data_IF_699306509375
#
_entry.id   IF_699306509375
#
_cell.length_a   1.000
_cell.length_b   1.000
_cell.length_c   1.000
_cell.angle_alpha   90.00
_cell.angle_beta   90.00
_cell.angle_gamma   90.00
#
_symmetry.space_group_name_H-M   'P 1'
#
loop_
_entity.id
_entity.type
_entity.pdbx_description
1 polymer ?
#
# COMPACT_ATOMS: atom_id res chain seq x y z
N UNK A 1 -2.15 -1.64 24.41
CA UNK A 1 -1.31 -0.82 23.42
C UNK A 1 -2.23 -0.11 22.61
N UNK A 2 -2.49 1.00 22.62
CA UNK A 2 -3.35 2.11 22.34
C UNK A 2 -2.57 2.01 20.67
N UNK A 3 -1.63 1.83 20.63
CA UNK A 3 -1.39 1.39 19.12
C UNK A 3 -1.12 0.05 18.58
N UNK A 4 -1.13 -0.40 17.06
CA UNK A 4 -1.03 -1.76 16.77
C UNK A 4 0.56 -2.08 16.51
N UNK A 5 1.30 -1.28 16.70
CA UNK A 5 2.77 -1.33 16.82
C UNK A 5 3.07 0.00 16.66
N UNK A 6 4.52 0.27 17.01
CA UNK A 6 5.03 1.55 17.38
C UNK A 6 5.03 1.82 18.65
N UNK A 7 5.13 3.10 19.45
CA UNK A 7 5.13 3.57 20.37
C UNK A 7 3.62 3.86 20.83
N UNK A 8 3.08 3.16 22.12
CA UNK A 8 1.82 4.07 22.40
C UNK A 8 1.44 3.64 23.89
N UNK A 9 0.26 3.56 24.23
CA UNK A 9 -0.10 3.46 25.89
C UNK A 9 -1.11 1.99 26.07
N UNK A 10 -1.00 1.97 27.46
CA UNK A 10 -1.76 0.94 28.11
C UNK A 10 -2.55 1.71 28.98
N UNK A 11 -4.05 1.81 28.81
CA UNK A 11 -4.71 3.01 29.84
C UNK A 11 -5.32 1.70 30.56
N UNK A 12 -5.55 1.91 32.04
CA UNK A 12 -6.14 0.68 32.91
C UNK A 12 -6.97 2.02 33.99
N UNK A 13 -8.28 1.47 34.68
CA UNK A 13 -9.24 2.35 35.11
C UNK A 13 -8.14 2.03 36.84
N UNK A 14 -7.90 3.03 37.43
CA UNK A 14 -7.63 3.30 38.86
C UNK A 14 -8.36 3.24 39.80
N UNK A 15 -8.81 2.54 40.77
CA UNK A 15 -10.46 2.58 41.71
C UNK A 15 -9.99 2.82 42.92
N UNK A 16 -10.32 3.76 44.29
CA UNK A 16 -10.05 3.13 45.59
C UNK A 16 -11.26 1.80 45.73
N UNK A 17 -10.62 1.09 46.16
CA UNK A 17 -11.26 -0.21 46.64
C UNK A 17 -11.59 -0.47 48.07
N UNK A 18 -11.31 0.12 48.93
CA UNK A 18 -11.35 0.30 50.53
C UNK A 18 -13.03 0.53 50.44
N UNK A 19 -13.64 0.50 51.97
CA UNK A 19 -15.20 -0.32 52.30
C UNK A 19 -15.51 2.15 52.29
N UNK A 20 -14.66 2.83 52.90
CA UNK A 20 -14.77 3.94 53.12
C UNK A 20 -14.22 5.11 51.56
N UNK A 21 -13.73 4.73 50.65
CA UNK A 21 -13.19 5.21 49.63
C UNK A 21 -12.42 6.25 49.85
N UNK A 22 -11.65 6.31 50.59
CA UNK A 22 -10.71 7.36 51.00
C UNK A 22 -9.40 6.80 50.23
N UNK A 23 -8.81 7.37 49.10
CA UNK A 23 -7.51 6.87 48.95
C UNK A 23 -6.84 8.19 48.89
N UNK A 24 -5.64 8.59 49.27
CA UNK A 24 -4.61 9.47 49.18
C UNK A 24 -4.36 9.67 47.67
N UNK A 25 -4.44 11.23 47.02
CA UNK A 25 -4.45 11.16 45.87
C UNK A 25 -3.12 11.23 45.38
N UNK A 26 -1.94 10.93 46.50
CA UNK A 26 -0.22 11.33 45.68
C UNK A 26 0.12 10.26 45.65
N UNK A 27 -0.42 8.61 46.04
CA UNK A 27 -0.22 7.62 46.78
C UNK A 27 -1.36 6.79 45.05
N UNK A 28 -2.06 7.43 44.37
CA UNK A 28 -2.54 6.72 42.73
C UNK A 28 -1.48 6.53 41.92
N UNK A 29 -1.71 4.79 41.95
CA UNK A 29 -0.49 4.52 40.43
C UNK A 29 -0.85 4.86 39.45
N UNK A 30 0.16 4.98 38.72
CA UNK A 30 -0.25 5.58 37.01
C UNK A 30 -1.18 4.63 36.26
N UNK A 31 -2.01 5.12 35.84
CA UNK A 31 -3.28 4.84 35.29
C UNK A 31 -2.72 4.94 33.66
N UNK A 32 -1.72 4.60 33.57
CA UNK A 32 -0.95 4.53 31.73
C UNK A 32 0.45 4.47 31.95
N UNK A 33 0.55 3.24 31.26
CA UNK A 33 1.68 2.42 31.14
C UNK A 33 2.60 2.74 29.74
N UNK A 34 3.56 3.19 29.37
CA UNK A 34 3.73 3.06 27.67
C UNK A 34 4.44 1.62 27.22
N UNK A 35 3.63 1.24 26.10
CA UNK A 35 4.23 0.33 25.11
C UNK A 35 4.69 0.50 24.05
N UNK A 36 6.06 -0.13 23.48
CA UNK A 36 6.17 -0.43 22.08
C UNK A 36 7.05 -2.02 21.83
N UNK A 37 6.27 -1.93 20.23
CA UNK A 37 5.92 -3.16 19.67
C UNK A 37 6.56 -2.54 18.28
N UNK A 38 7.47 -2.80 17.50
CA UNK A 38 8.03 -2.46 16.42
C UNK A 38 7.88 -4.20 15.26
N UNK A 39 7.81 -5.47 15.91
CA UNK A 39 7.85 -6.37 15.06
C UNK A 39 6.94 -6.61 13.70
N UNK A 40 5.81 -5.69 13.67
CA UNK A 40 4.70 -5.35 12.54
C UNK A 40 4.74 -4.45 12.14
N UNK A 41 5.12 -3.41 12.12
CA UNK A 41 5.34 -2.12 11.85
C UNK A 41 5.08 -1.76 10.22
N UNK A 42 5.32 -2.76 9.58
CA UNK A 42 5.59 -2.10 7.90
C UNK A 42 4.32 -3.68 7.44
N UNK A 43 3.91 -2.64 6.46
CA UNK A 43 3.16 -3.42 5.07
C UNK A 43 3.49 -2.64 3.75
N UNK A 44 3.32 -4.08 2.99
CA UNK A 44 3.21 -3.84 1.38
C UNK A 44 1.43 -2.84 1.38
N UNK A 45 1.98 -2.01 0.53
CA UNK A 45 0.88 -1.32 -0.24
C UNK A 45 1.13 -1.47 -1.72
N UNK A 46 0.32 -1.61 -2.33
CA UNK A 46 -0.18 -1.36 -3.44
C UNK A 46 -1.00 -0.68 -4.37
N UNK A 47 -0.77 0.19 -5.40
CA UNK A 47 -1.40 0.95 -6.44
C UNK A 47 -2.15 0.24 -7.62
N UNK A 48 -2.79 0.46 -8.20
CA UNK A 48 -3.97 0.24 -9.36
C UNK A 48 -3.08 -0.64 -10.28
N UNK A 49 -3.60 -1.84 -11.32
CA UNK A 49 -2.86 -1.86 -11.77
C UNK A 49 -2.91 -0.73 -13.34
N UNK A 50 -1.82 -1.13 -14.33
CA UNK A 50 -1.94 -0.51 -15.27
C UNK A 50 -3.04 -0.80 -16.65
N UNK A 51 -2.88 -0.10 -17.15
CA UNK A 51 -3.47 -1.08 -18.60
C UNK A 51 -2.47 -2.16 -19.20
N UNK A 52 -3.25 -3.16 -19.85
CA UNK A 52 -2.67 -3.93 -20.48
C UNK A 52 -1.52 -3.61 -21.58
N UNK A 53 -0.28 -3.69 -21.42
CA UNK A 53 0.73 -3.89 -22.10
C UNK A 53 0.44 -3.94 -23.67
N UNK A 54 -0.65 -4.39 -24.17
CA UNK A 54 -1.09 -5.01 -25.19
C UNK A 54 -2.59 -5.10 -25.59
N UNK A 55 -3.19 -4.33 -26.95
CA UNK A 55 -4.54 -3.49 -27.21
C UNK A 55 -5.44 -5.06 -27.40
N UNK A 56 -4.67 -6.39 -28.05
CA UNK A 56 -5.00 -7.35 -28.40
C UNK A 56 -4.20 -8.56 -28.17
N UNK A 57 -4.84 -9.85 -27.59
CA UNK A 57 -3.72 -11.16 -27.49
C UNK A 57 -3.52 -10.76 -26.22
N UNK A 58 -2.11 -11.57 -26.05
CA UNK A 58 -1.51 -11.83 -24.70
C UNK A 58 -0.69 -10.27 -24.18
N UNK A 59 -0.69 -9.55 -22.67
CA UNK A 59 -0.09 -8.61 -22.25
C UNK A 59 0.22 -8.91 -20.74
N UNK A 60 1.26 -8.07 -20.67
CA UNK A 60 0.80 -7.97 -19.67
C UNK A 60 0.48 -6.53 -18.42
N UNK A 61 0.14 -6.64 -17.43
CA UNK A 61 -0.37 -5.44 -16.65
C UNK A 61 0.87 -5.36 -15.41
N UNK A 62 1.25 -3.93 -14.83
CA UNK A 62 1.97 -3.93 -13.86
C UNK A 62 1.55 -2.53 -12.62
N UNK A 63 2.17 -2.85 -11.81
CA UNK A 63 1.19 -2.15 -10.62
C UNK A 63 2.49 -1.45 -9.47
N UNK A 64 1.87 -0.53 -8.75
CA UNK A 64 3.39 -0.33 -7.76
C UNK A 64 3.77 -1.07 -6.61
N UNK A 65 3.97 -1.55 -6.33
CA UNK A 65 4.26 -2.60 -4.91
C UNK A 65 5.21 -1.53 -4.11
N UNK A 66 4.71 -1.57 -2.72
CA UNK A 66 5.95 -0.24 -1.75
C UNK A 66 5.89 -0.80 -0.18
N UNK A 67 6.60 -0.65 0.30
CA UNK A 67 6.72 -0.84 1.91
C UNK A 67 6.60 0.34 2.79
N UNK A 68 5.33 0.40 3.03
CA UNK A 68 5.13 2.05 3.93
C UNK A 68 4.89 0.97 5.16
N UNK A 69 5.24 1.94 6.15
CA UNK A 69 5.08 2.10 7.47
C UNK A 69 3.54 2.38 7.45
N UNK A 70 2.73 1.68 8.88
CA UNK A 70 1.22 1.52 8.75
C UNK A 70 1.62 2.83 9.79
N UNK A 71 1.85 3.76 10.53
CA UNK A 71 1.43 5.07 11.35
C UNK A 71 1.96 6.34 10.44
N UNK A 72 3.33 6.25 10.51
CA UNK A 72 3.67 7.52 9.85
C UNK A 72 3.39 7.45 7.91
N UNK A 73 2.79 6.34 7.35
CA UNK A 73 2.89 6.46 6.13
C UNK A 73 4.28 6.40 5.17
N UNK A 74 5.59 6.59 6.12
CA UNK A 74 6.58 6.57 5.63
C UNK A 74 6.80 4.99 4.55
N UNK A 75 7.94 5.51 3.21
CA UNK A 75 8.54 4.44 2.79
C UNK A 75 9.51 3.78 4.11
N UNK A 76 9.78 2.50 3.74
CA UNK A 76 10.45 1.59 4.29
C UNK A 76 10.90 0.28 3.84
N UNK A 77 11.64 -0.48 4.50
CA UNK A 77 12.26 -1.61 4.00
C UNK A 77 12.11 -3.03 4.96
N UNK A 78 11.35 -2.76 5.64
CA UNK A 78 10.93 -3.92 6.90
C UNK A 78 10.18 -4.55 6.81
N UNK A 79 9.30 -4.92 5.54
CA UNK A 79 8.02 -5.86 5.30
C UNK A 79 8.77 -6.70 4.55
N UNK A 80 7.93 -8.09 4.73
CA UNK A 80 8.84 -9.63 4.78
C UNK A 80 8.44 -10.11 3.11
N UNK A 81 10.01 -10.02 2.83
CA UNK A 81 9.68 -10.60 1.08
C UNK A 81 8.91 -11.71 0.41
N UNK A 82 8.71 -12.61 1.21
CA UNK A 82 7.81 -13.72 1.44
C UNK A 82 5.72 -13.32 1.17
N UNK A 83 5.51 -11.51 1.71
CA UNK A 83 4.36 -11.80 1.49
C UNK A 83 4.47 -10.13 -0.03
N UNK A 84 5.32 -10.08 -0.27
CA UNK A 84 5.46 -9.48 -1.50
C UNK A 84 4.87 -9.33 -2.56
N UNK A 85 3.76 -8.56 -2.49
CA UNK A 85 2.60 -8.91 -3.69
C UNK A 85 3.54 -8.57 -4.83
N UNK A 86 2.44 -9.02 -5.85
CA UNK A 86 3.15 -9.24 -7.71
C UNK A 86 3.07 -8.32 -8.15
N UNK A 87 4.32 -7.39 -8.97
CA UNK A 87 4.37 -6.88 -9.27
C UNK A 87 3.68 -6.58 -10.69
N UNK A 88 3.41 -7.71 -11.54
CA UNK A 88 2.94 -7.46 -12.59
C UNK A 88 1.82 -8.95 -12.92
N UNK A 89 1.26 -8.65 -13.10
CA UNK A 89 -0.02 -10.11 -14.19
C UNK A 89 -0.10 -9.62 -15.35
N UNK A 90 -0.61 -11.14 -15.73
CA UNK A 90 -0.83 -11.30 -17.05
C UNK A 90 -2.51 -10.88 -17.40
N UNK A 91 -2.56 -10.15 -19.01
CA UNK A 91 -3.56 -9.97 -19.37
C UNK A 91 -4.10 -10.62 -20.84
N UNK A 92 -5.43 -10.54 -20.98
CA UNK A 92 -5.76 -10.78 -22.31
C UNK A 92 -6.56 -10.18 -22.90
N UNK A 93 -6.48 -10.01 -23.99
CA UNK A 93 -7.88 -9.05 -24.86
C UNK A 93 -7.97 -10.23 -25.97
N UNK A 94 -8.77 -9.58 -27.09
CA UNK A 94 -9.25 -9.88 -28.27
C UNK A 94 -8.30 -10.68 -29.30
N UNK A 95 -8.30 -11.66 -30.17
CA UNK A 95 -7.54 -11.98 -30.72
C UNK A 95 -6.50 -11.10 -31.63
N UNK A 96 -5.36 -11.11 -32.09
CA UNK A 96 -4.67 -9.95 -32.48
C UNK A 96 -5.01 -10.34 -34.20
N UNK A 97 -5.32 -9.33 -34.94
CA UNK A 97 -5.56 -9.24 -36.57
C UNK A 97 -4.16 -9.42 -36.97
N UNK A 98 -3.24 -10.44 -37.29
CA UNK A 98 -2.25 -10.57 -37.75
C UNK A 98 -2.45 -10.12 -39.31
N UNK A 99 -3.61 -9.69 -39.79
CA UNK A 99 -3.45 -9.07 -41.46
C UNK A 99 -3.63 -7.72 -41.45
N UNK A 100 -2.52 -6.96 -40.79
CA UNK A 100 -1.91 -5.52 -41.48
C UNK A 100 -0.68 -6.08 -42.01
N UNK A 101 -1.06 -6.30 -43.71
CA UNK A 101 -0.13 -6.67 -44.38
C UNK A 101 1.29 -5.39 -44.29
N UNK A 102 2.14 -5.40 -44.04
CA UNK A 102 3.21 -4.41 -44.23
C UNK A 102 4.08 -4.81 -45.16
N UNK A 103 2.95 -4.17 -46.46
CA UNK A 103 3.40 -4.39 -48.01
C UNK A 103 3.03 -3.27 -48.17
N UNK A 104 1.90 -2.31 -47.56
CA UNK A 104 1.85 -0.73 -47.97
C UNK A 104 2.76 0.63 -47.74
N UNK A 105 3.72 0.42 -47.77
CA UNK A 105 4.83 1.58 -47.88
C UNK A 105 3.98 3.04 -48.05
N UNK A 106 2.64 3.59 -47.10
CA UNK A 106 2.58 4.44 -47.23
C UNK A 106 1.98 5.41 -45.41
N UNK A 107 3.82 5.67 -45.83
CA UNK A 107 3.46 6.73 -44.42
C UNK A 107 2.64 7.66 -43.94
N UNK A 108 2.00 7.88 -43.39
CA UNK A 108 0.85 8.95 -42.77
C UNK A 108 2.18 9.96 -42.27
N UNK A 109 2.81 10.34 -43.74
CA UNK A 109 3.37 11.35 -43.15
C UNK A 109 2.19 12.55 -43.08
N UNK A 110 2.26 12.85 -41.89
CA UNK A 110 1.44 14.56 -41.55
C UNK A 110 0.87 15.37 -42.71
N UNK A 111 -0.27 15.03 -43.71
CA UNK A 111 -0.25 16.01 -44.49
C UNK A 111 -1.30 16.84 -43.83
N UNK A 112 -0.14 17.99 -43.59
CA UNK A 112 -0.83 19.28 -43.27
C UNK A 112 0.04 20.64 -43.66
N UNK A 113 -0.21 20.39 -44.66
CA UNK A 113 0.29 21.59 -45.64
C UNK A 113 -0.33 22.38 -46.22
N UNK A 114 -1.38 23.68 -44.92
CA UNK A 114 -2.53 24.57 -45.25
C UNK A 114 -2.10 25.29 -46.62
N UNK A 115 -2.52 25.62 -47.63
CA UNK A 115 -2.02 26.36 -48.41
C UNK A 115 -3.03 27.48 -47.92
N UNK A 116 -2.77 29.01 -47.73
CA UNK A 116 -3.56 30.47 -47.95
C UNK A 116 -2.39 31.32 -48.28
#
# INVERSE_FOLDING_TARGET
CSSDCGRGVHSRTVACTNPQRVCDPQSQPPHEEPCEDHSKCYEWKTGDWSKCSSSCGKGLQSRVVQCMHKVTGSHGNDCPVTSRPPTYRPCHHGTCNEKINVNTITSPRLGETQLF
#
